data_IF_480125712955
#
_entry.id   IF_480125712955
#
_cell.length_a   1.000
_cell.length_b   1.000
_cell.length_c   1.000
_cell.angle_alpha   90.00
_cell.angle_beta   90.00
_cell.angle_gamma   90.00
#
_symmetry.space_group_name_H-M   'P 1'
#
loop_
_entity.id
_entity.type
_entity.pdbx_description
1 polymer ?
#
# COMPACT_ATOMS: atom_id res chain seq x y z
N UNK A 1 -31.59 -0.39 -1.02
CA UNK A 1 -30.83 -1.31 -2.03
C UNK A 1 -30.00 -2.43 -1.46
N UNK A 2 -29.49 -3.48 -2.19
CA UNK A 2 -29.20 -4.87 -1.76
C UNK A 2 -27.91 -4.67 -1.03
N UNK A 3 -27.74 -5.21 -0.15
CA UNK A 3 -26.42 -4.98 0.67
C UNK A 3 -25.13 -5.43 -0.51
N UNK A 4 -24.01 -4.32 -0.40
CA UNK A 4 -22.81 -4.37 -1.11
C UNK A 4 -22.24 -5.90 -1.38
N UNK A 5 -21.57 -6.34 -2.31
CA UNK A 5 -20.93 -7.18 -2.76
C UNK A 5 -19.60 -7.26 -2.52
N UNK A 6 -18.54 -7.36 -2.19
CA UNK A 6 -17.21 -6.80 -1.94
C UNK A 6 -16.20 -8.47 -2.22
N UNK A 7 -15.36 -8.15 -3.23
CA UNK A 7 -14.31 -9.14 -3.36
C UNK A 7 -13.13 -8.61 -3.32
N UNK A 8 -11.79 -9.41 -1.96
CA UNK A 8 -10.82 -9.13 -1.50
C UNK A 8 -9.92 -9.53 -2.34
N UNK A 9 -8.56 -9.25 -2.62
CA UNK A 9 -7.27 -10.32 -2.44
C UNK A 9 -6.83 -9.55 -1.44
N UNK A 10 -5.82 -10.50 -0.93
CA UNK A 10 -5.10 -10.17 0.46
C UNK A 10 -5.39 -9.80 1.40
N UNK A 11 -6.50 -10.14 1.46
CA UNK A 11 -7.27 -10.71 3.11
C UNK A 11 -6.53 -10.91 4.27
N UNK A 12 -5.49 -11.51 4.30
CA UNK A 12 -4.36 -12.06 5.12
C UNK A 12 -3.52 -11.07 5.42
N UNK A 13 -2.40 -10.47 4.12
CA UNK A 13 -1.51 -9.59 4.37
C UNK A 13 -2.23 -7.75 5.48
N UNK A 14 -0.94 -7.18 5.03
CA UNK A 14 -0.80 -6.03 5.63
C UNK A 14 -1.96 -5.34 5.67
N UNK A 15 -2.01 -4.35 3.80
CA UNK A 15 -3.39 -3.91 3.79
C UNK A 15 -4.84 -4.44 3.57
N UNK A 16 -4.80 -5.34 3.03
CA UNK A 16 -5.64 -6.04 3.10
C UNK A 16 -6.44 -6.85 4.20
N UNK A 17 -5.72 -6.96 5.38
CA UNK A 17 -6.16 -7.27 6.51
C UNK A 17 -6.58 -6.22 7.03
N UNK A 18 -6.16 -4.98 7.35
CA UNK A 18 -6.70 -4.27 7.95
C UNK A 18 -7.54 -3.03 7.28
N UNK A 19 -8.38 -3.37 6.11
CA UNK A 19 -8.60 -2.88 5.33
C UNK A 19 -9.99 -3.78 5.46
N UNK A 20 -10.07 -4.90 5.61
CA UNK A 20 -11.25 -6.48 5.73
C UNK A 20 -11.89 -5.75 7.56
N UNK A 21 -10.53 -5.78 8.43
CA UNK A 21 -10.63 -5.41 9.74
C UNK A 21 -12.18 -3.98 10.01
N UNK A 22 -11.06 -3.16 9.09
CA UNK A 22 -12.33 -1.97 9.19
C UNK A 22 -13.67 -1.86 8.57
N UNK A 23 -13.46 -2.97 7.25
CA UNK A 23 -14.73 -2.84 6.61
C UNK A 23 -15.95 -3.31 7.46
N UNK A 24 -15.35 -4.71 7.60
CA UNK A 24 -16.39 -5.63 8.11
C UNK A 24 -16.77 -5.16 9.88
N UNK A 25 -16.05 -4.10 10.54
CA UNK A 25 -17.49 -3.53 11.64
C UNK A 25 -17.67 -2.38 11.23
N UNK A 26 -17.83 -1.80 10.31
CA UNK A 26 -18.46 -0.60 10.29
C UNK A 26 -19.19 -0.78 9.24
N UNK A 27 -19.68 -1.93 8.26
CA UNK A 27 -20.57 -2.85 7.67
C UNK A 27 -20.64 -4.06 7.55
N UNK A 28 -21.16 -4.65 8.82
CA UNK A 28 -21.64 -5.78 9.08
C UNK A 28 -22.77 -6.33 8.27
N UNK A 29 -23.55 -5.46 7.86
CA UNK A 29 -24.19 -5.40 6.62
C UNK A 29 -23.69 -6.35 5.08
N UNK A 30 -22.69 -6.07 4.71
CA UNK A 30 -21.80 -6.16 3.53
C UNK A 30 -21.62 -7.76 2.93
N UNK A 31 -21.89 -7.87 2.25
CA UNK A 31 -21.05 -9.24 1.55
C UNK A 31 -19.66 -8.96 1.77
N UNK A 32 -19.17 -9.77 2.09
CA UNK A 32 -17.56 -9.86 1.71
C UNK A 32 -16.98 -11.55 1.04
N UNK A 33 -16.38 -11.19 0.40
CA UNK A 33 -15.26 -12.54 0.06
C UNK A 33 -13.96 -12.36 -0.25
N UNK A 34 -13.10 -13.15 -0.37
CA UNK A 34 -11.96 -12.87 -0.33
C UNK A 34 -11.12 -14.05 -0.49
N UNK A 35 -10.24 -13.72 -1.42
CA UNK A 35 -9.22 -15.06 -2.37
C UNK A 35 -7.82 -15.89 -1.27
N UNK A 36 -7.95 -16.68 -0.84
CA UNK A 36 -7.23 -17.23 -0.25
C UNK A 36 -6.55 -18.50 -0.87
N UNK A 37 -5.72 -18.49 -0.56
CA UNK A 37 -4.16 -19.61 -1.52
C UNK A 37 -4.54 -21.52 -0.76
N UNK A 38 -5.32 -21.48 0.55
CA UNK A 38 -5.14 -22.49 1.57
C UNK A 38 -5.55 -22.70 2.49
N UNK A 39 -6.24 -23.50 3.05
CA UNK A 39 -7.30 -23.87 3.98
C UNK A 39 -6.72 -23.45 5.15
N UNK A 40 -5.99 -23.70 5.13
CA UNK A 40 -5.22 -22.88 6.14
C UNK A 40 -5.50 -20.85 6.34
N UNK A 41 -5.06 -20.47 5.56
CA UNK A 41 -5.43 -19.35 5.14
C UNK A 41 -6.80 -18.71 5.25
N UNK A 42 -7.62 -19.71 5.08
CA UNK A 42 -8.87 -19.79 5.14
C UNK A 42 -9.62 -20.34 6.22
N UNK A 43 -9.26 -20.99 7.19
CA UNK A 43 -9.09 -20.69 8.37
C UNK A 43 -8.90 -19.82 9.26
N UNK A 44 -7.99 -18.79 9.31
CA UNK A 44 -7.52 -17.97 9.88
C UNK A 44 -8.53 -16.71 9.72
N UNK A 45 -8.77 -16.45 8.52
CA UNK A 45 -9.81 -15.89 7.86
C UNK A 45 -10.95 -15.52 8.67
N UNK A 46 -11.72 -16.92 8.96
CA UNK A 46 -12.93 -16.88 9.25
C UNK A 46 -13.19 -17.50 10.72
N UNK A 47 -11.59 -17.59 11.13
CA UNK A 47 -11.47 -17.29 12.49
C UNK A 47 -12.09 -15.82 13.30
N UNK A 48 -11.69 -15.25 12.51
CA UNK A 48 -11.48 -13.46 13.01
C UNK A 48 -12.71 -13.10 12.02
N UNK A 49 -13.29 -13.47 11.01
CA UNK A 49 -14.39 -12.97 10.20
C UNK A 49 -15.11 -13.87 9.84
N UNK A 50 -16.44 -14.46 10.42
CA UNK A 50 -17.36 -15.72 10.26
C UNK A 50 -17.92 -15.62 9.17
N UNK A 51 -18.39 -14.29 8.74
CA UNK A 51 -19.36 -13.97 7.51
C UNK A 51 -18.26 -13.75 6.14
N UNK A 52 -17.17 -13.58 6.05
CA UNK A 52 -16.31 -13.57 4.94
C UNK A 52 -16.49 -15.37 4.33
N UNK A 53 -16.96 -14.84 2.65
CA UNK A 53 -16.62 -16.18 2.18
C UNK A 53 -15.65 -16.25 1.88
N UNK A 54 -14.59 -17.24 1.70
CA UNK A 54 -13.26 -17.76 1.16
C UNK A 54 -13.45 -18.28 -0.20
N UNK A 55 -12.45 -18.00 -1.14
CA UNK A 55 -12.37 -18.07 -2.43
C UNK A 55 -11.28 -18.91 -2.75
N UNK A 56 -11.07 -19.57 -3.28
CA UNK A 56 -9.93 -20.20 -3.69
C UNK A 56 -9.31 -20.21 -4.51
N UNK A 57 -7.84 -20.25 -4.33
CA UNK A 57 -7.30 -19.64 -5.45
C UNK A 57 -5.68 -18.65 -5.17
N UNK A 58 -5.34 -18.49 -6.37
CA UNK A 58 -4.27 -17.56 -6.38
C UNK A 58 -4.37 -16.94 -7.45
N UNK A 59 -3.38 -15.84 -7.59
CA UNK A 59 -3.52 -14.59 -8.39
C UNK A 59 -3.30 -15.21 -9.85
N UNK A 60 -3.16 -16.29 -10.32
CA UNK A 60 -2.77 -17.14 -11.66
C UNK A 60 -4.06 -17.76 -11.93
N UNK A 61 -4.84 -17.98 -10.99
CA UNK A 61 -6.13 -18.60 -10.89
C UNK A 61 -7.50 -17.36 -11.87
N UNK A 62 -7.02 -17.15 -12.90
CA UNK A 62 -7.57 -15.58 -13.91
C UNK A 62 -9.03 -16.25 -13.80
N UNK A 63 -9.61 -18.06 -14.36
CA UNK A 63 -10.61 -17.98 -14.15
C UNK A 63 -11.75 -17.74 -13.21
N UNK A 64 -10.94 -17.51 -11.90
CA UNK A 64 -11.48 -17.56 -10.30
C UNK A 64 -11.50 -16.03 -10.34
N UNK A 65 -10.63 -15.34 -10.77
CA UNK A 65 -10.47 -13.80 -10.69
C UNK A 65 -11.86 -13.13 -11.58
N UNK A 66 -11.43 -13.59 -12.53
CA UNK A 66 -13.15 -13.00 -13.72
C UNK A 66 -14.20 -13.23 -13.62
N UNK A 67 -14.48 -14.52 -12.68
CA UNK A 67 -15.83 -14.79 -12.32
C UNK A 67 -16.03 -14.01 -10.86
N UNK A 68 -15.25 -13.82 -10.33
CA UNK A 68 -15.64 -13.26 -8.80
C UNK A 68 -15.86 -11.88 -9.14
N UNK A 69 -14.89 -11.21 -9.95
CA UNK A 69 -14.99 -9.78 -10.45
C UNK A 69 -16.12 -9.76 -10.70
N UNK A 70 -16.73 -10.54 -11.76
CA UNK A 70 -18.01 -10.25 -12.58
C UNK A 70 -19.38 -10.02 -11.50
N UNK A 71 -19.31 -10.81 -10.31
CA UNK A 71 -19.73 -11.19 -9.34
C UNK A 71 -20.15 -10.41 -8.56
N UNK A 72 -19.04 -9.29 -8.05
CA UNK A 72 -18.98 -8.34 -7.12
C UNK A 72 -19.18 -7.55 -7.43
N UNK A 73 -20.13 -6.12 -6.31
CA UNK A 73 -20.15 -4.59 -7.14
C UNK A 73 -19.45 -4.01 -6.83
N UNK A 74 -17.91 -4.56 -6.53
CA UNK A 74 -16.45 -3.77 -5.57
C UNK A 74 -15.19 -5.07 -5.71
N UNK A 75 -14.24 -4.61 -6.31
CA UNK A 75 -13.07 -5.66 -6.25
C UNK A 75 -12.19 -4.91 -5.78
N UNK A 76 -11.39 -5.43 -4.43
CA UNK A 76 -10.48 -4.51 -4.29
C UNK A 76 -8.89 -5.28 -3.94
N UNK A 77 -8.12 -4.74 -4.37
CA UNK A 77 -6.65 -5.86 -4.55
C UNK A 77 -5.91 -5.22 -3.86
N UNK A 78 -5.48 -5.87 -2.98
CA UNK A 78 -4.07 -5.92 -1.88
C UNK A 78 -3.16 -6.64 -1.86
N UNK A 79 -3.43 -7.54 -3.06
CA UNK A 79 -2.36 -9.16 -2.80
C UNK A 79 -1.27 -9.00 -3.32
N UNK A 80 -1.16 -8.18 -4.65
CA UNK A 80 0.14 -7.86 -5.11
C UNK A 80 -0.13 -6.92 -6.04
N UNK A 81 0.84 -5.39 -6.11
CA UNK A 81 0.29 -4.37 -7.15
C UNK A 81 1.17 -4.54 -8.27
N UNK A 82 2.31 -5.50 -8.17
CA UNK A 82 2.88 -5.81 -9.61
C UNK A 82 2.55 -7.38 -10.54
N UNK A 83 1.53 -7.92 -10.00
CA UNK A 83 0.69 -9.18 -10.88
C UNK A 83 -0.41 -8.55 -12.02
N UNK A 84 0.59 -8.91 -13.15
CA UNK A 84 -0.42 -8.11 -14.41
C UNK A 84 -1.69 -9.14 -14.55
N UNK A 85 -1.33 -10.20 -14.71
CA UNK A 85 -2.52 -11.48 -14.66
C UNK A 85 -3.78 -10.89 -13.90
N UNK A 86 -3.36 -10.64 -12.83
CA UNK A 86 -4.86 -10.52 -11.71
C UNK A 86 -5.32 -9.30 -12.08
N UNK A 87 -4.60 -8.22 -12.45
CA UNK A 87 -5.12 -7.17 -12.69
C UNK A 87 -6.51 -7.06 -13.99
N UNK A 88 -5.76 -7.72 -14.94
CA UNK A 88 -6.12 -7.94 -16.50
C UNK A 88 -7.39 -9.23 -16.07
N UNK A 89 -7.69 -9.61 -15.19
CA UNK A 89 -8.80 -10.75 -14.85
C UNK A 89 -9.73 -9.94 -14.52
N UNK A 90 -9.29 -9.36 -13.50
CA UNK A 90 -10.17 -8.30 -12.82
C UNK A 90 -11.20 -7.47 -13.87
N UNK A 91 -9.73 -6.92 -14.61
CA UNK A 91 -10.80 -6.13 -15.44
C UNK A 91 -11.45 -6.79 -17.00
N UNK A 92 -11.51 -8.05 -17.48
CA UNK A 92 -12.05 -8.61 -17.50
C UNK A 92 -13.60 -9.39 -17.12
N UNK A 93 -13.57 -9.52 -16.08
CA UNK A 93 -14.35 -9.78 -15.12
C UNK A 93 -15.43 -8.50 -14.71
N UNK A 94 -15.11 -7.42 -15.18
CA UNK A 94 -15.88 -5.55 -14.57
C UNK A 94 -16.39 -5.59 -15.99
N UNK A 95 -15.82 -6.53 -17.03
CA UNK A 95 -16.90 -6.07 -18.61
C UNK A 95 -18.12 -6.65 -18.18
N UNK A 96 -18.24 -7.30 -17.64
CA UNK A 96 -19.23 -8.08 -17.50
C UNK A 96 -20.76 -7.62 -16.97
N UNK A 97 -20.32 -6.38 -16.45
CA UNK A 97 -21.20 -5.17 -15.56
C UNK A 97 -22.17 -4.64 -16.47
N UNK A 98 -23.53 -4.99 -15.84
CA UNK A 98 -24.21 -4.03 -16.73
C UNK A 98 -24.54 -2.31 -16.77
N UNK A 99 -24.61 -1.71 -17.01
CA UNK A 99 -24.55 -0.17 -17.31
C UNK A 99 -25.57 0.26 -15.73
N UNK A 100 -26.96 -0.23 -15.32
CA UNK A 100 -27.13 -0.21 -14.03
C UNK A 100 -26.94 -0.53 -12.78
N UNK A 101 -25.90 -1.22 -12.88
CA UNK A 101 -25.10 -1.71 -11.79
C UNK A 101 -23.31 -1.81 -12.11
N UNK A 102 -22.57 -0.51 -12.68
CA UNK A 102 -21.46 -0.92 -12.64
C UNK A 102 -20.39 -1.30 -11.79
N UNK A 103 -19.62 -1.78 -11.94
CA UNK A 103 -18.41 -2.59 -11.22
C UNK A 103 -17.61 -1.43 -10.22
N UNK A 104 -16.93 -1.71 -9.60
CA UNK A 104 -16.16 -0.78 -8.75
C UNK A 104 -14.38 -1.51 -8.68
N UNK A 105 -13.47 -0.54 -9.24
CA UNK A 105 -12.39 -1.32 -9.12
C UNK A 105 -10.94 -0.40 -8.23
N UNK A 106 -10.87 -1.12 -7.20
CA UNK A 106 -10.09 -0.37 -6.49
C UNK A 106 -8.40 -0.67 -6.38
N UNK A 107 -7.66 -0.64 -7.32
CA UNK A 107 -6.68 -0.87 -7.28
C UNK A 107 -5.49 -0.55 -6.08
N UNK A 108 -4.90 -1.15 -5.26
CA UNK A 108 -3.40 -0.84 -4.76
C UNK A 108 -2.03 -0.52 -5.58
N UNK A 109 -1.62 0.43 -5.84
CA UNK A 109 0.01 0.37 -6.24
C UNK A 109 0.59 1.10 -5.10
N UNK A 110 1.60 1.66 -5.20
CA UNK A 110 2.57 2.40 -4.06
C UNK A 110 3.21 3.31 -4.66
N UNK A 111 3.76 4.11 -3.30
CA UNK A 111 4.44 5.55 -4.60
C UNK A 111 6.00 5.04 -4.26
N UNK A 112 6.47 3.91 -4.17
CA UNK A 112 7.77 3.41 -5.29
C UNK A 112 7.74 3.93 -6.83
N UNK A 113 6.46 3.75 -7.58
CA UNK A 113 6.63 4.66 -8.42
C UNK A 113 7.14 5.67 -8.62
N UNK A 114 7.48 6.58 -7.64
CA UNK A 114 7.84 8.27 -7.74
C UNK A 114 9.13 8.36 -7.42
N UNK A 115 9.62 7.16 -6.98
CA UNK A 115 11.49 7.01 -6.98
C UNK A 115 12.08 6.73 -8.47
N UNK A 116 11.64 6.84 -9.30
CA UNK A 116 12.22 7.01 -10.77
C UNK A 116 13.44 7.42 -10.77
N UNK A 117 13.34 8.24 -10.96
CA UNK A 117 14.61 9.60 -10.80
C UNK A 117 15.91 8.75 -9.79
N UNK A 118 16.04 8.53 -8.63
CA UNK A 118 17.05 7.92 -7.90
C UNK A 118 17.62 6.60 -8.34
N UNK A 119 16.74 5.72 -8.68
CA UNK A 119 17.04 4.58 -9.39
C UNK A 119 17.88 4.62 -11.23
N UNK A 120 17.15 5.74 -11.61
CA UNK A 120 18.01 6.38 -13.14
C UNK A 120 19.30 6.80 -12.96
N UNK A 121 19.68 7.92 -12.09
CA UNK A 121 20.81 8.39 -11.37
C UNK A 121 21.87 7.31 -10.49
N UNK A 122 21.21 6.19 -10.18
CA UNK A 122 21.85 5.33 -9.53
C UNK A 122 22.80 6.35 -8.00
N UNK A 123 21.07 7.03 -7.45
CA UNK A 123 21.75 7.76 -6.23
C UNK A 123 20.91 7.39 -5.01
N UNK A 124 21.43 7.59 -3.72
CA UNK A 124 20.87 7.25 -2.42
C UNK A 124 21.38 8.37 -1.62
N UNK A 125 20.76 8.45 -0.54
CA UNK A 125 20.79 9.26 0.57
C UNK A 125 20.61 10.95 0.36
N UNK A 126 19.83 11.51 -1.06
CA UNK A 126 20.64 12.50 -1.22
C UNK A 126 19.03 13.10 -1.11
N UNK A 127 18.95 14.48 -1.12
CA UNK A 127 17.68 15.52 -1.29
C UNK A 127 17.32 15.49 -2.65
N UNK A 128 15.92 15.14 -2.72
CA UNK A 128 15.30 15.61 -3.69
C UNK A 128 13.92 16.63 -3.69
N UNK A 129 14.16 17.74 -4.47
CA UNK A 129 12.74 18.77 -4.09
C UNK A 129 11.46 18.79 -4.85
N UNK A 130 11.47 17.50 -5.97
CA UNK A 130 10.01 17.03 -6.87
C UNK A 130 9.38 16.81 -5.74
N UNK A 131 7.91 17.32 -5.72
CA UNK A 131 7.01 16.76 -5.03
C UNK A 131 5.72 16.65 -5.89
N UNK A 132 5.03 14.97 -6.72
CA UNK A 132 4.03 15.49 -6.69
C UNK A 132 2.66 15.39 -5.63
N UNK A 133 1.72 15.52 -6.87
CA UNK A 133 0.17 15.81 -6.45
C UNK A 133 -1.12 14.87 -6.71
N UNK A 134 -1.85 14.78 -6.61
CA UNK A 134 -3.09 13.72 -6.63
C UNK A 134 -3.90 14.97 -7.22
N UNK A 135 -4.10 16.04 -7.18
CA UNK A 135 -5.47 17.16 -7.77
C UNK A 135 -5.11 17.77 -8.43
N UNK A 136 -4.51 19.05 -8.37
CA UNK A 136 -3.94 19.47 -9.60
C UNK A 136 -2.74 18.87 -10.93
N UNK A 137 -2.06 17.86 -10.28
CA UNK A 137 -0.68 17.02 -11.12
C UNK A 137 -1.42 15.71 -11.10
N UNK A 138 -2.42 15.38 -11.27
CA UNK A 138 -3.14 13.88 -11.95
C UNK A 138 -2.52 13.66 -12.76
N UNK A 139 -2.51 14.15 -13.96
CA UNK A 139 -2.19 13.91 -15.28
C UNK A 139 -0.89 13.34 -15.19
N UNK A 140 -0.23 13.83 -14.21
CA UNK A 140 1.27 13.42 -14.35
C UNK A 140 1.30 11.89 -13.80
N UNK A 141 0.84 11.77 -12.58
CA UNK A 141 0.63 10.59 -12.47
C UNK A 141 -0.13 9.42 -12.68
N UNK A 142 -0.83 10.12 -14.03
CA UNK A 142 -1.56 9.41 -15.25
C UNK A 142 -0.43 8.73 -16.26
N UNK A 143 0.57 9.65 -16.18
CA UNK A 143 1.59 9.41 -17.16
C UNK A 143 2.84 9.00 -16.74
N UNK A 144 3.15 8.45 -15.68
CA UNK A 144 4.55 8.70 -15.30
C UNK A 144 5.22 7.20 -16.36
N UNK A 145 6.70 7.23 -16.60
CA UNK A 145 7.38 6.65 -17.15
C UNK A 145 7.24 5.64 -17.25
N UNK A 146 7.44 4.64 -18.05
CA UNK A 146 6.94 2.97 -18.30
C UNK A 146 8.25 2.34 -17.63
N UNK A 147 9.34 2.68 -17.15
CA UNK A 147 10.28 1.95 -16.16
C UNK A 147 10.10 2.47 -15.16
N UNK A 148 8.99 3.31 -14.61
CA UNK A 148 8.63 3.34 -13.00
C UNK A 148 8.16 2.15 -12.29
N UNK A 149 8.64 1.83 -11.06
CA UNK A 149 8.01 0.56 -10.13
C UNK A 149 6.69 0.78 -10.54
N UNK A 150 6.28 -0.53 -10.52
CA UNK A 150 4.46 -0.79 -10.49
C UNK A 150 4.25 0.02 -11.59
N UNK A 151 4.77 0.91 -12.54
CA UNK A 151 3.79 1.36 -13.31
C UNK A 151 3.27 0.13 -14.41
N UNK A 152 4.12 -0.88 -15.00
CA UNK A 152 3.27 -2.10 -15.50
C UNK A 152 1.83 -2.32 -15.20
N UNK A 153 1.18 -2.29 -14.04
CA UNK A 153 -0.13 -2.76 -13.57
C UNK A 153 -1.05 -1.53 -13.31
N UNK A 154 -0.55 -0.14 -12.97
CA UNK A 154 -1.05 0.96 -13.17
C UNK A 154 -1.33 1.59 -14.33
N UNK A 155 -0.37 0.99 -16.00
CA UNK A 155 -0.69 1.47 -17.04
C UNK A 155 -2.24 0.28 -17.13
N UNK A 156 -2.09 -0.60 -17.05
CA UNK A 156 -2.97 -1.35 -17.38
C UNK A 156 -4.32 -1.04 -16.76
N UNK A 157 -4.85 -0.18 -15.42
CA UNK A 157 -5.90 0.06 -15.47
C UNK A 157 -5.93 1.22 -15.37
N UNK A 158 -5.09 1.85 -15.84
CA UNK A 158 -5.29 3.39 -16.17
C UNK A 158 -6.24 3.67 -17.90
N UNK A 159 -5.43 2.42 -18.73
CA UNK A 159 -5.30 1.94 -20.13
C UNK A 159 -7.09 2.19 -20.28
N UNK A 160 -7.93 1.58 -19.38
CA UNK A 160 -9.22 1.38 -19.27
C UNK A 160 -10.18 2.79 -19.52
N UNK A 161 -9.43 3.76 -19.12
CA UNK A 161 -10.40 5.50 -18.99
C UNK A 161 -10.28 5.57 -20.41
N UNK A 162 -9.59 4.85 -21.49
CA UNK A 162 -10.01 5.63 -22.91
C UNK A 162 -11.48 4.46 -23.42
N UNK A 163 -11.80 3.33 -22.55
CA UNK A 163 -12.38 2.38 -23.16
C UNK A 163 -14.04 3.37 -23.11
N UNK A 164 -14.64 3.31 -24.69
CA UNK A 164 -15.58 4.29 -24.90
C UNK A 164 -17.07 3.95 -23.86
N UNK A 165 -17.25 2.52 -23.61
CA UNK A 165 -18.62 2.31 -23.03
C UNK A 165 -18.04 0.78 -22.00
N UNK A 166 -17.39 1.30 -21.04
CA UNK A 166 -17.14 0.75 -19.74
C UNK A 166 -17.69 1.04 -18.69
N UNK A 167 -18.33 -0.27 -18.30
CA UNK A 167 -19.55 -0.22 -16.94
C UNK A 167 -18.87 -0.53 -15.84
N UNK A 168 -17.81 0.16 -15.89
CA UNK A 168 -16.99 -0.16 -14.63
C UNK A 168 -15.93 1.41 -14.26
N UNK A 169 -15.62 1.66 -12.92
CA UNK A 169 -14.85 2.31 -12.62
C UNK A 169 -13.71 2.20 -11.67
N UNK A 170 -12.47 2.69 -12.12
CA UNK A 170 -11.28 2.70 -11.46
C UNK A 170 -11.12 3.71 -10.38
N UNK A 171 -10.05 3.05 -9.20
CA UNK A 171 -9.05 3.64 -8.72
C UNK A 171 -8.44 3.44 -8.27
N UNK A 172 -6.79 3.75 -8.37
CA UNK A 172 -5.29 3.84 -8.02
C UNK A 172 -4.98 4.21 -6.58
N UNK A 173 -4.90 3.52 -5.20
CA UNK A 173 -4.36 3.80 -4.39
C UNK A 173 -3.20 3.85 -4.15
N UNK A 174 -2.08 4.80 -4.22
CA UNK A 174 -0.93 4.70 -3.99
C UNK A 174 -0.26 5.40 -2.56
N UNK A 175 -0.12 4.44 -1.79
CA UNK A 175 0.44 4.48 -0.67
C UNK A 175 1.56 4.96 -0.50
N UNK A 176 1.99 5.97 0.32
CA UNK A 176 3.49 5.80 0.81
C UNK A 176 4.23 4.82 2.13
N UNK A 177 5.07 5.22 2.23
CA UNK A 177 5.90 4.16 3.60
C UNK A 177 4.52 4.41 4.65
N UNK A 178 4.38 2.54 4.46
CA UNK A 178 2.90 2.29 5.42
C UNK A 178 4.01 1.99 6.76
N UNK A 179 3.32 2.58 7.65
CA UNK A 179 3.52 1.66 9.45
C UNK A 179 2.53 1.59 10.33
N UNK A 180 2.84 1.12 11.49
CA UNK A 180 2.27 0.67 12.75
C UNK A 180 1.16 -0.35 12.56
N UNK A 181 0.80 -0.46 13.86
CA UNK A 181 0.29 -2.45 13.98
C UNK A 181 -0.94 -2.86 13.12
N UNK A 182 -1.22 -3.84 12.40
CA UNK A 182 -2.22 -4.38 11.32
C UNK A 182 -3.08 -4.77 12.26
N UNK A 183 -4.27 -4.58 12.01
CA UNK A 183 -5.36 -4.81 13.03
C UNK A 183 -6.06 -6.41 12.44
N UNK A 184 -5.52 -6.83 10.71
CA UNK A 184 -6.41 -8.03 10.34
C UNK A 184 -5.92 -9.42 10.68
N UNK A 185 -6.11 -10.70 10.04
CA UNK A 185 -5.33 -11.61 11.06
C UNK A 185 -3.89 -12.47 10.61
N UNK A 186 -3.98 -11.62 9.37
CA UNK A 186 -2.58 -12.31 9.06
C UNK A 186 -1.12 -11.57 9.46
N UNK A 187 -0.85 -11.05 8.35
CA UNK A 187 0.84 -10.09 8.66
C UNK A 187 0.06 -8.85 9.16
N UNK A 188 0.50 -8.56 10.14
CA UNK A 188 0.44 -6.95 10.90
C UNK A 188 1.23 -6.02 11.17
N UNK A 189 2.21 -6.19 10.28
CA UNK A 189 3.68 -5.64 10.45
C UNK A 189 3.94 -4.93 8.57
N UNK A 190 4.47 -4.11 8.90
CA UNK A 190 4.90 -3.39 7.04
C UNK A 190 6.39 -4.13 6.74
N UNK A 191 6.93 -3.41 5.90
CA UNK A 191 8.21 -3.65 5.64
C UNK A 191 9.25 -2.62 5.38
N UNK A 192 9.09 -1.71 5.19
CA UNK A 192 10.66 -0.89 5.01
C UNK A 192 11.34 -0.17 6.23
N UNK A 193 10.84 -0.07 7.23
CA UNK A 193 11.14 0.55 8.51
C UNK A 193 11.62 -0.76 9.52
N UNK A 194 10.81 -1.86 9.11
CA UNK A 194 11.01 -3.00 10.33
C UNK A 194 11.99 -3.60 9.35
N UNK A 195 12.51 -3.84 8.32
CA UNK A 195 13.81 -4.72 7.54
C UNK A 195 14.68 -3.58 7.80
N UNK A 196 14.90 -2.33 7.95
CA UNK A 196 15.62 -1.24 8.33
C UNK A 196 16.35 -1.96 9.85
N UNK A 197 14.96 -1.81 10.67
CA UNK A 197 15.31 -2.20 12.03
C UNK A 197 15.64 -3.59 12.46
N UNK A 198 15.74 -4.31 11.45
CA UNK A 198 16.03 -5.79 11.66
C UNK A 198 17.38 -5.50 10.96
N UNK A 199 17.53 -5.23 9.99
CA UNK A 199 19.14 -4.96 9.20
C UNK A 199 20.63 -4.26 10.67
N UNK A 200 19.87 -3.51 11.38
CA UNK A 200 20.82 -2.57 12.38
C UNK A 200 20.44 -3.51 13.54
N UNK A 201 19.59 -4.36 13.99
CA UNK A 201 19.62 -5.29 15.01
C UNK A 201 20.75 -6.30 14.62
N UNK A 202 20.49 -7.19 13.65
CA UNK A 202 21.66 -8.60 13.04
C UNK A 202 22.71 -7.81 13.15
N UNK A 203 23.26 -7.03 12.37
CA UNK A 203 24.74 -6.54 12.52
C UNK A 203 25.07 -5.28 13.25
N UNK A 204 24.38 -5.20 14.43
CA UNK A 204 24.69 -4.98 15.74
C UNK A 204 25.35 -3.03 15.75
N UNK A 205 25.35 -2.96 14.55
CA UNK A 205 25.15 -1.44 14.17
C UNK A 205 24.74 -0.27 13.86
N UNK A 206 23.86 0.41 13.16
CA UNK A 206 23.36 1.41 12.95
C UNK A 206 23.96 1.73 11.42
N UNK A 207 23.36 2.38 10.69
CA UNK A 207 23.54 2.54 9.31
C UNK A 207 23.23 3.60 8.77
N UNK A 208 23.14 4.73 7.72
CA UNK A 208 23.12 5.82 6.98
C UNK A 208 23.04 5.81 5.64
N UNK A 209 22.76 5.82 5.24
CA UNK A 209 22.22 6.04 3.57
C UNK A 209 22.83 7.44 2.88
N UNK A 210 23.67 7.72 2.29
CA UNK A 210 24.50 8.72 1.59
C UNK A 210 24.28 9.92 2.88
N UNK A 211 23.86 11.22 2.29
CA UNK A 211 23.76 12.21 3.52
C UNK A 211 22.61 11.77 4.44
N UNK A 212 21.73 10.82 3.75
CA UNK A 212 20.79 10.69 4.65
C UNK A 212 19.00 11.91 4.40
N UNK A 213 19.48 12.75 3.60
CA UNK A 213 18.55 13.82 2.93
C UNK A 213 17.67 13.87 2.80
N UNK A 214 17.40 12.56 2.01
CA UNK A 214 16.44 11.89 0.90
C UNK A 214 14.93 11.63 1.70
N UNK A 215 13.85 12.47 1.57
CA UNK A 215 12.92 12.76 1.85
C UNK A 215 11.42 11.77 1.90
N UNK A 216 10.88 10.92 2.11
CA UNK A 216 9.47 9.81 2.07
C UNK A 216 8.47 10.87 2.83
N UNK A 217 7.08 10.66 2.30
CA UNK A 217 5.76 10.64 2.64
C UNK A 217 5.44 9.47 3.68
N UNK A 218 4.42 9.58 4.35
CA UNK A 218 4.14 8.43 5.46
C UNK A 218 2.80 8.59 5.39
N UNK A 219 2.17 7.31 6.41
CA UNK A 219 1.54 6.81 6.39
C UNK A 219 0.86 5.56 7.17
N UNK A 220 -0.12 6.01 8.35
CA UNK A 220 -0.23 5.11 9.40
C UNK A 220 -1.40 4.08 8.61
N UNK A 221 -0.84 2.47 8.88
CA UNK A 221 -2.03 1.81 8.26
C UNK A 221 -3.39 1.72 8.57
N UNK A 222 -3.81 2.02 9.79
CA UNK A 222 -5.34 2.36 9.66
C UNK A 222 -5.74 3.63 9.55
N UNK A 223 -4.91 4.57 8.63
CA UNK A 223 -5.42 5.66 8.23
C UNK A 223 -5.44 5.03 6.62
N UNK A 224 -4.68 4.63 6.38
CA UNK A 224 -5.26 3.60 4.71
C UNK A 224 -6.19 2.99 4.58
N UNK A 225 -5.98 2.32 5.41
CA UNK A 225 -7.59 1.46 5.78
C UNK A 225 -8.56 2.59 5.81
N UNK A 226 -9.00 3.39 6.60
CA UNK A 226 -9.61 4.29 6.26
C UNK A 226 -10.02 4.95 4.79
N UNK A 227 -8.87 5.42 4.50
CA UNK A 227 -9.38 6.15 2.78
C UNK A 227 -9.64 4.95 1.87
N UNK A 228 -9.21 3.29 2.48
CA UNK A 228 -9.78 2.19 1.42
C UNK A 228 -11.57 2.44 1.78
N UNK A 229 -11.46 2.26 3.01
CA UNK A 229 -12.84 2.11 3.77
C UNK A 229 -14.11 3.20 2.89
N UNK A 230 -13.33 4.60 2.82
CA UNK A 230 -14.17 5.89 2.74
C UNK A 230 -14.41 5.53 0.86
N UNK A 231 -13.62 5.17 0.11
CA UNK A 231 -13.57 4.62 -1.26
C UNK A 231 -14.44 3.42 -1.44
N UNK A 232 -14.64 2.78 -0.88
CA UNK A 232 -15.78 1.50 -0.42
C UNK A 232 -17.50 2.05 -0.41
N UNK A 233 -17.35 2.73 0.12
CA UNK A 233 -18.65 3.47 0.71
C UNK A 233 -18.74 4.08 -0.24
N UNK A 234 -17.85 5.22 -0.56
CA UNK A 234 -18.31 5.98 -2.51
C UNK A 234 -18.75 4.55 -3.25
N UNK A 235 -18.23 4.01 -3.50
CA UNK A 235 -18.51 2.70 -4.77
C UNK A 235 -20.37 2.26 -4.22
N UNK A 236 -20.16 1.77 -2.86
CA UNK A 236 -21.20 1.52 -2.58
C UNK A 236 -22.64 2.32 -2.68
N UNK A 237 -22.30 3.54 -2.60
CA UNK A 237 -23.20 4.59 -3.12
C UNK A 237 -22.94 5.09 -4.05
N UNK A 238 -22.33 4.30 -5.21
CA UNK A 238 -22.84 4.62 -6.73
C UNK A 238 -21.85 5.28 -7.58
N UNK A 239 -20.49 5.73 -6.53
CA UNK A 239 -19.54 7.01 -6.87
C UNK A 239 -19.65 8.15 -5.77
N UNK A 240 -20.14 7.86 -5.31
CA UNK A 240 -20.18 8.94 -4.03
C UNK A 240 -19.80 9.99 -4.29
N UNK A 241 -18.36 10.77 -3.49
CA UNK A 241 -18.05 12.07 -3.21
C UNK A 241 -16.81 11.82 -3.70
N UNK A 242 -16.42 10.18 -4.52
CA UNK A 242 -14.99 9.95 -4.55
C UNK A 242 -14.84 10.37 -6.19
N UNK A 243 -13.76 10.27 -6.36
CA UNK A 243 -13.21 10.66 -8.13
C UNK A 243 -12.84 9.42 -8.52
N UNK A 244 -13.33 9.01 -9.91
CA UNK A 244 -13.00 7.69 -9.89
C UNK A 244 -12.05 8.31 -12.01
N UNK A 245 -11.52 6.65 -12.44
CA UNK A 245 -10.95 7.18 -13.47
C UNK A 245 -9.92 8.10 -13.61
N UNK A 246 -10.43 9.23 -14.46
CA UNK A 246 -9.49 10.01 -15.08
C UNK A 246 -8.76 10.99 -13.74
N UNK A 247 -9.57 11.21 -12.71
CA UNK A 247 -9.65 11.80 -11.44
C UNK A 247 -9.14 10.36 -10.26
N UNK A 248 -9.28 9.65 -10.36
CA UNK A 248 -8.99 8.09 -9.84
C UNK A 248 -7.66 7.75 -9.17
N UNK A 249 -6.81 8.85 -9.34
CA UNK A 249 -5.55 8.08 -8.78
C UNK A 249 -5.72 9.09 -7.38
N UNK A 250 -5.29 8.48 -6.36
CA UNK A 250 -5.10 9.03 -5.16
C UNK A 250 -3.98 8.64 -4.12
N UNK A 251 -3.15 9.87 -3.63
CA UNK A 251 -1.92 9.01 -3.08
C UNK A 251 -2.05 9.22 -1.60
N UNK A 252 -1.77 8.55 -0.78
CA UNK A 252 -2.50 8.55 0.96
C UNK A 252 -1.16 8.80 1.49
N UNK A 253 -1.15 9.84 1.93
CA UNK A 253 -0.03 10.45 2.79
C UNK A 253 -0.58 10.88 3.92
N UNK A 254 0.37 11.44 4.87
CA UNK A 254 0.40 11.92 6.71
C UNK A 254 1.34 12.47 6.51
N UNK A 255 1.68 13.42 5.92
CA UNK A 255 3.85 14.50 6.02
C UNK A 255 4.68 13.42 5.66
N UNK A 256 5.64 14.31 6.18
CA UNK A 256 7.19 13.48 5.62
C UNK A 256 7.85 13.07 6.80
N UNK A 257 8.83 12.19 6.68
CA UNK A 257 10.44 12.36 7.23
C UNK A 257 11.43 12.30 6.21
N UNK A 258 12.55 12.66 7.22
CA UNK A 258 13.56 12.48 6.70
C UNK A 258 14.38 10.87 6.68
N UNK A 259 14.95 10.04 5.76
CA UNK A 259 15.49 8.79 6.21
C UNK A 259 16.77 8.49 6.96
N UNK A 260 17.53 9.69 7.04
CA UNK A 260 18.50 10.15 7.94
C UNK A 260 18.27 10.31 9.61
N UNK A 261 17.07 10.89 9.51
CA UNK A 261 16.47 10.90 10.76
C UNK A 261 15.60 10.07 11.49
N UNK A 262 15.08 8.87 10.61
CA UNK A 262 14.72 7.56 10.98
C UNK A 262 15.61 6.29 11.30
N UNK A 263 16.70 6.13 10.17
CA UNK A 263 18.17 5.35 10.10
C UNK A 263 18.97 5.69 11.69
N UNK A 264 18.90 6.97 12.03
CA UNK A 264 19.21 7.28 13.54
C UNK A 264 18.75 6.96 14.65
N UNK A 265 17.10 7.24 14.20
CA UNK A 265 16.44 6.95 15.47
C UNK A 265 16.13 5.42 16.14
N UNK A 266 16.27 4.34 14.73
CA UNK A 266 16.45 2.91 14.90
C UNK A 266 17.58 2.43 15.28
N UNK A 267 19.17 3.55 15.65
CA UNK A 267 19.72 3.15 15.79
C UNK A 267 19.88 3.47 17.39
N UNK A 268 20.03 4.81 17.78
CA UNK A 268 19.53 5.35 18.96
C UNK A 268 18.72 4.14 20.03
N UNK A 269 17.25 4.03 19.21
CA UNK A 269 16.82 3.36 20.25
C UNK A 269 17.02 1.66 20.58
N UNK A 270 17.90 1.02 19.58
CA UNK A 270 18.30 -0.04 19.57
C UNK A 270 19.62 -0.24 20.68
N UNK A 271 20.00 0.94 20.95
CA UNK A 271 21.48 0.97 21.63
C UNK A 271 20.77 1.63 23.20
N UNK A 272 20.12 2.08 23.29
CA UNK A 272 19.26 2.72 24.49
C UNK A 272 18.61 1.59 25.40
N UNK A 273 17.95 0.34 24.85
CA UNK A 273 17.39 -0.87 24.86
C UNK A 273 18.29 -1.79 24.94
N UNK A 274 19.80 -1.40 24.84
CA UNK A 274 20.96 -2.47 25.16
C UNK A 274 20.76 -3.68 24.05
N UNK A 275 20.15 -3.52 23.11
CA UNK A 275 20.31 -4.23 22.15
C UNK A 275 21.45 -4.54 20.92
N UNK A 276 21.81 -3.44 20.85
CA UNK A 276 22.94 -3.51 20.36
C UNK A 276 24.12 -2.45 21.07
N UNK A 277 25.57 -2.62 20.71
CA UNK A 277 26.39 -1.97 21.35
C UNK A 277 26.72 -0.23 21.14
N UNK A 278 26.38 0.11 20.24
CA UNK A 278 26.90 1.62 20.33
C UNK A 278 25.61 2.29 19.25
N UNK A 279 25.34 3.69 19.08
CA UNK A 279 24.28 4.31 18.50
C UNK A 279 25.26 4.78 17.17
N UNK A 280 26.52 4.56 17.15
CA UNK A 280 27.48 4.94 15.99
C UNK A 280 26.54 4.33 14.36
N UNK A 281 26.43 5.40 13.65
CA UNK A 281 26.01 5.37 12.14
C UNK A 281 27.25 4.93 11.34
N UNK A 282 27.67 3.56 10.28
CA UNK A 282 28.14 3.78 9.36
C UNK A 282 27.87 3.91 8.43
N UNK A 283 28.21 5.00 7.12
CA UNK A 283 27.99 5.65 6.49
C UNK A 283 27.68 4.71 5.04
N UNK A 284 26.64 4.33 4.18
CA UNK A 284 26.50 3.53 2.88
C UNK A 284 26.49 4.25 2.13
N UNK A 285 27.56 3.83 0.54
CA UNK A 285 26.81 3.98 -0.48
C UNK A 285 25.40 3.19 -1.50
N UNK A 286 26.01 3.15 -2.41
CA UNK A 286 24.19 2.43 -3.06
C UNK A 286 25.09 1.12 -3.10
N UNK A 287 26.55 0.82 -3.23
CA UNK A 287 26.98 -0.58 -3.31
C UNK A 287 26.69 -0.82 -1.76
N UNK A 288 27.37 -0.69 -0.77
CA UNK A 288 27.19 -0.56 0.46
C UNK A 288 25.58 -1.07 1.00
N UNK A 289 24.61 -0.12 0.57
CA UNK A 289 23.11 -1.24 1.23
C UNK A 289 22.80 -2.01 0.44
N UNK A 290 23.24 -2.00 -0.77
CA UNK A 290 22.89 -2.98 -1.32
C UNK A 290 23.30 -4.99 -0.88
N UNK A 291 24.56 -4.47 -0.49
CA UNK A 291 25.10 -5.46 0.37
C UNK A 291 24.35 -6.02 1.77
N UNK A 292 23.78 -4.99 2.31
CA UNK A 292 22.97 -5.52 3.57
C UNK A 292 21.37 -5.53 3.26
N UNK A 293 20.46 -4.66 2.22
CA UNK A 293 19.54 -5.57 1.10
C UNK A 293 19.72 -5.05 0.14
N UNK A 294 18.91 -5.84 -0.39
CA UNK A 294 19.01 -5.89 -2.00
C UNK A 294 18.40 -4.49 -2.71
N UNK A 295 17.05 -4.34 -1.98
CA UNK A 295 16.20 -2.97 -2.42
C UNK A 295 16.73 -2.19 -1.38
N UNK A 296 17.50 -1.86 -0.77
CA UNK A 296 17.90 -1.08 0.17
C UNK A 296 18.13 0.25 -0.11
N UNK A 297 18.64 0.68 -1.67
CA UNK A 297 18.70 1.63 -2.14
C UNK A 297 17.14 2.38 -2.44
N UNK A 298 16.09 1.41 -2.93
CA UNK A 298 15.15 1.98 -2.73
C UNK A 298 14.11 2.09 -1.98
N UNK A 299 14.39 0.86 -0.86
CA UNK A 299 13.95 1.72 0.67
C UNK A 299 13.94 2.33 1.42
N UNK A 300 15.58 2.72 1.56
CA UNK A 300 15.79 3.58 2.58
C UNK A 300 16.09 4.42 1.77
N UNK A 301 16.97 4.93 0.81
CA UNK A 301 17.63 5.43 0.20
C UNK A 301 17.44 6.35 -1.08
N UNK A 302 16.05 6.25 -1.20
CA UNK A 302 15.29 7.04 -2.46
C UNK A 302 14.72 8.19 -1.70
N UNK A 303 14.16 8.78 -2.69
CA UNK A 303 12.95 10.29 -2.60
C UNK A 303 11.49 9.58 -3.15
N UNK A 304 10.50 9.73 -2.41
CA UNK A 304 8.99 9.34 -2.84
C UNK A 304 8.11 10.41 -1.64
N UNK A 305 7.72 11.04 -2.29
CA UNK A 305 6.99 12.21 -2.26
C UNK A 305 5.88 12.72 -2.94
N UNK A 306 4.60 12.32 -2.37
CA UNK A 306 3.66 12.63 -3.01
C UNK A 306 2.58 13.04 -2.02
N UNK A 307 1.70 14.53 -2.39
CA UNK A 307 0.47 14.93 -1.70
C UNK A 307 -0.74 14.52 -1.66
N UNK A 308 -1.47 13.89 -1.09
CA UNK A 308 -3.07 13.00 -0.78
C UNK A 308 -3.95 14.33 -0.85
N UNK A 309 -3.67 15.54 -1.41
CA UNK A 309 -4.68 16.29 -1.46
C UNK A 309 -6.33 15.65 -2.16
N UNK A 310 -6.61 14.91 -2.89
CA UNK A 310 -8.00 14.14 -3.50
C UNK A 310 -8.16 14.18 -2.30
N UNK A 311 -8.08 12.61 -1.60
CA UNK A 311 -9.18 12.07 -0.59
C UNK A 311 -9.16 12.86 0.44
N UNK A 312 -8.36 13.92 0.61
CA UNK A 312 -8.58 15.16 1.76
C UNK A 312 -9.77 15.87 1.30
N UNK A 313 -10.18 16.45 0.12
CA UNK A 313 -11.44 16.98 -0.48
C UNK A 313 -12.55 16.45 -0.90
N UNK A 314 -12.39 15.11 -1.27
CA UNK A 314 -13.51 14.44 -1.99
C UNK A 314 -13.72 13.59 -0.51
N UNK A 315 -13.28 13.08 0.37
CA UNK A 315 -13.28 12.22 0.81
C UNK A 315 -13.98 12.34 2.08
N UNK A 316 -12.91 13.72 2.74
CA UNK A 316 -13.05 13.83 3.96
C UNK A 316 -11.68 13.17 4.62
N UNK A 317 -11.66 12.28 4.03
CA UNK A 317 -10.45 11.80 4.77
C UNK A 317 -9.37 12.67 5.64
N UNK A 318 -9.14 12.34 7.16
CA UNK A 318 -8.58 13.10 7.86
C UNK A 318 -7.62 11.94 8.97
N UNK A 319 -6.29 11.63 8.20
CA UNK A 319 -5.26 11.04 8.75
C UNK A 319 -5.43 11.06 10.98
N UNK A 320 -5.15 10.29 11.57
CA UNK A 320 -5.25 10.82 13.08
C UNK A 320 -3.73 10.24 14.06
N UNK A 321 -3.61 8.71 13.17
CA UNK A 321 -2.97 7.88 14.10
C UNK A 321 -1.37 8.39 14.42
N UNK A 322 -0.51 8.53 15.28
CA UNK A 322 0.47 8.46 15.22
C UNK A 322 1.54 8.52 14.21
N UNK A 323 2.16 9.82 14.20
CA UNK A 323 3.49 9.55 13.12
C UNK A 323 4.52 8.47 13.28
N UNK A 324 5.48 8.10 12.35
CA UNK A 324 6.36 6.57 12.35
C UNK A 324 7.81 7.09 13.02
N UNK A 325 7.75 8.13 13.61
CA UNK A 325 8.85 8.89 14.64
C UNK A 325 8.92 8.47 16.13
N UNK A 326 7.45 8.60 16.37
CA UNK A 326 6.62 8.34 17.98
C UNK A 326 6.73 6.99 17.93
N UNK A 327 6.54 5.78 16.91
CA UNK A 327 6.51 4.48 16.55
C UNK A 327 7.84 3.80 16.88
N UNK A 328 9.31 4.57 16.43
CA UNK A 328 10.08 3.71 16.06
C UNK A 328 10.53 2.76 17.65
N UNK A 329 10.00 2.95 18.88
CA UNK A 329 10.77 2.67 19.81
C UNK A 329 9.90 1.16 19.60
N UNK A 330 8.56 1.05 19.67
CA UNK A 330 7.75 0.01 19.34
C UNK A 330 7.56 -0.91 17.90
N UNK A 331 8.96 -0.62 16.98
CA UNK A 331 8.94 -1.16 16.11
C UNK A 331 10.20 -1.91 15.79
N UNK A 332 11.06 -1.34 16.55
CA UNK A 332 12.44 -2.14 17.30
C UNK A 332 12.13 -2.84 18.45
N UNK A 333 11.75 -2.47 19.29
CA UNK A 333 11.49 -4.11 20.42
C UNK A 333 10.45 -5.43 19.22
N UNK A 334 9.26 -4.80 18.45
CA UNK A 334 8.98 -6.19 17.84
C UNK A 334 9.81 -6.64 17.30
N UNK A 335 10.88 -6.09 16.09
CA UNK A 335 11.65 -6.48 15.66
C UNK A 335 12.75 -7.50 16.28
N UNK A 336 13.49 -7.05 17.65
CA UNK A 336 14.29 -7.94 18.62
C UNK A 336 13.63 -8.72 18.83
N UNK A 337 12.20 -8.89 19.13
CA UNK A 337 11.45 -10.16 19.65
C UNK A 337 11.22 -11.43 18.75
N UNK A 338 11.47 -11.08 17.11
CA UNK A 338 11.13 -11.74 16.02
C UNK A 338 12.82 -12.43 15.97
N UNK A 339 13.65 -11.74 16.35
CA UNK A 339 15.17 -12.23 16.03
C UNK A 339 15.89 -13.16 17.10
N UNK A 340 14.77 -13.43 18.25
CA UNK A 340 15.09 -14.52 19.10
C UNK A 340 14.39 -15.77 18.82
#
# INVERSE_FOLDING_TARGET
MSSPKVFITGATGYIGGDFLYAAYHSHPEWSFSALVRSQERAAILQEAFPNVRPVFGDLNSTDVLREQASAADMVLHFADCDHEESARAFIEGLKFHPAERPGWYIHTSGTGILTVEDGRANTCGVHRSKVYDDWDGVSELLNLPDDAFHRNVDKIVTETIAWPTKNFKTAIVCPCCIYGPGRGPGNTKSTQVYTLATTVLERGKGIRIGDGENIWHQVHIQDLSNLYLALAEAAASGGGKATWDEEGYYLAENGSFSWGDVEKAVAQVAFDKGLIKTSELDVLDWDGVVKEDPKGPYRWGSNSRGLATRARKCLGWNPVQPKLMDLIGDIVELQAKDLK
#
